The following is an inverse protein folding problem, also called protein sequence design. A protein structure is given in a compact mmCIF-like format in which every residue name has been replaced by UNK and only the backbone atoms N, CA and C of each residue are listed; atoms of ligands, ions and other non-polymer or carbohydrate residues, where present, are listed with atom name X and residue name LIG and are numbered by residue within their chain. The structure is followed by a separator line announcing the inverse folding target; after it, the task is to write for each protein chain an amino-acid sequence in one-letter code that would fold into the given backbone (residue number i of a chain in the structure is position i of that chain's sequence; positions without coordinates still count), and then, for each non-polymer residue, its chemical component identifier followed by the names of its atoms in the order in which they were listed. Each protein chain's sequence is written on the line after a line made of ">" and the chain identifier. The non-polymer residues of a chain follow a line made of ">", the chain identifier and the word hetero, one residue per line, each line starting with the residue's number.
data_IF_902352509798
#
_entry.id   IF_902352509798
#
_cell.length_a   1.000
_cell.length_b   1.000
_cell.length_c   1.000
_cell.angle_alpha   90.00
_cell.angle_beta   90.00
_cell.angle_gamma   90.00
#
_symmetry.space_group_name_H-M   'P 1'
#
loop_
_entity.id
_entity.type
_entity.pdbx_description
1 polymer ?
#
# COMPACT_ATOMS: atom_id res chain seq x y z
N UNK A 1 55.72 -38.13 -54.55
CA UNK A 1 54.37 -38.68 -54.80
C UNK A 1 53.51 -38.16 -53.62
N UNK A 2 52.22 -37.22 -53.40
CA UNK A 2 51.28 -37.06 -52.89
C UNK A 2 51.53 -36.43 -51.24
N UNK A 3 51.41 -35.48 -50.96
CA UNK A 3 50.62 -34.70 -49.80
C UNK A 3 49.48 -35.11 -49.62
N UNK A 4 49.11 -34.97 -48.18
CA UNK A 4 47.71 -35.00 -47.60
C UNK A 4 47.90 -33.68 -46.71
N UNK A 5 47.85 -32.66 -46.79
CA UNK A 5 47.82 -31.69 -45.59
C UNK A 5 46.22 -31.74 -45.01
N UNK A 6 45.92 -32.34 -44.20
CA UNK A 6 44.37 -31.97 -43.26
C UNK A 6 44.23 -30.77 -42.41
N UNK A 7 43.61 -29.58 -43.30
CA UNK A 7 43.32 -28.48 -42.07
C UNK A 7 41.58 -28.64 -41.30
N UNK A 8 42.30 -28.93 -39.70
CA UNK A 8 41.44 -28.95 -39.45
C UNK A 8 40.95 -27.02 -38.76
N UNK A 9 39.71 -26.80 -39.48
CA UNK A 9 39.17 -26.01 -38.84
C UNK A 9 38.08 -26.27 -37.64
N UNK A 10 38.62 -25.36 -36.85
CA UNK A 10 37.59 -25.09 -35.44
C UNK A 10 37.19 -23.94 -34.96
N UNK A 11 36.13 -24.59 -35.67
CA UNK A 11 34.39 -23.47 -35.50
C UNK A 11 34.61 -23.02 -33.96
N UNK A 12 34.99 -22.47 -33.55
CA UNK A 12 34.61 -21.66 -32.08
C UNK A 12 33.02 -21.35 -32.52
N UNK A 13 32.24 -22.15 -32.06
CA UNK A 13 30.71 -21.77 -31.26
C UNK A 13 30.56 -20.90 -29.93
N UNK A 14 30.75 -19.70 -29.97
CA UNK A 14 30.56 -18.56 -29.31
C UNK A 14 28.91 -18.98 -28.60
N UNK A 15 28.61 -20.10 -27.76
CA UNK A 15 27.20 -19.80 -26.64
C UNK A 15 27.18 -18.89 -26.49
N UNK A 16 26.71 -17.58 -26.60
CA UNK A 16 26.14 -16.47 -25.96
C UNK A 16 25.71 -17.06 -25.04
N UNK A 17 26.04 -16.90 -23.72
CA UNK A 17 24.34 -17.14 -22.24
C UNK A 17 24.36 -15.85 -22.31
N UNK A 18 22.70 -16.25 -23.40
CA UNK A 18 21.48 -15.09 -22.67
C UNK A 18 21.71 -15.28 -21.33
N UNK A 19 22.03 -14.34 -20.41
CA UNK A 19 21.48 -14.19 -19.10
C UNK A 19 19.78 -14.02 -19.51
N UNK A 20 18.78 -15.34 -19.14
CA UNK A 20 17.82 -14.89 -19.46
C UNK A 20 17.88 -13.65 -17.87
N UNK A 21 16.79 -12.66 -18.60
CA UNK A 21 16.39 -11.30 -17.06
C UNK A 21 15.49 -12.40 -15.92
N UNK A 22 16.08 -12.68 -14.90
CA UNK A 22 15.07 -13.59 -14.06
C UNK A 22 14.27 -12.39 -14.11
N UNK A 23 13.14 -12.92 -13.71
CA UNK A 23 11.99 -11.72 -13.29
C UNK A 23 12.04 -11.35 -11.90
N UNK A 24 12.10 -10.44 -11.58
CA UNK A 24 12.22 -9.87 -10.22
C UNK A 24 11.19 -10.21 -8.98
N UNK A 25 11.34 -11.00 -8.18
CA UNK A 25 10.29 -11.53 -7.74
C UNK A 25 10.07 -9.92 -6.40
N UNK A 26 9.20 -9.46 -6.40
CA UNK A 26 8.52 -8.32 -5.27
C UNK A 26 8.39 -9.23 -4.08
N UNK A 27 8.21 -8.78 -2.86
CA UNK A 27 8.06 -9.34 -1.37
C UNK A 27 6.93 -8.30 -1.27
N UNK A 28 5.71 -8.72 -0.14
CA UNK A 28 5.09 -7.40 0.56
C UNK A 28 5.68 -7.69 2.45
N UNK A 29 5.92 -6.56 2.79
CA UNK A 29 6.82 -6.80 4.17
C UNK A 29 6.70 -5.05 4.90
N UNK A 30 7.02 -5.59 6.09
CA UNK A 30 6.55 -4.67 6.94
C UNK A 30 7.80 -4.12 7.52
N UNK A 31 8.56 -2.77 6.87
CA UNK A 31 9.93 -2.00 8.11
C UNK A 31 9.48 -1.90 9.21
N UNK A 32 10.04 -1.92 9.77
CA UNK A 32 10.20 -1.39 11.34
C UNK A 32 11.48 -0.51 11.34
N UNK A 33 11.41 1.03 11.32
CA UNK A 33 12.63 1.66 11.21
C UNK A 33 13.31 2.29 12.72
N UNK A 34 14.98 2.39 12.47
CA UNK A 34 15.19 2.89 13.80
C UNK A 34 15.39 4.15 14.13
N UNK A 35 14.20 5.02 13.72
CA UNK A 35 13.84 6.04 14.23
C UNK A 35 13.08 7.14 15.05
N UNK A 36 13.05 8.04 15.03
CA UNK A 36 11.30 8.78 15.86
C UNK A 36 11.35 10.26 15.37
N UNK A 37 12.47 10.16 13.98
CA UNK A 37 11.86 11.44 13.50
C UNK A 37 11.34 11.24 12.17
N UNK A 38 10.24 12.05 11.55
CA UNK A 38 9.57 12.15 10.17
C UNK A 38 10.64 12.55 8.96
N UNK A 39 11.38 13.34 9.32
CA UNK A 39 12.56 13.62 8.11
C UNK A 39 13.27 12.47 7.98
N UNK A 40 13.48 11.56 8.95
CA UNK A 40 14.67 10.22 8.77
C UNK A 40 14.20 9.11 8.27
N UNK A 41 12.62 9.29 8.33
CA UNK A 41 11.74 7.86 7.92
C UNK A 41 11.49 8.74 6.48
N UNK A 42 11.21 9.86 5.95
CA UNK A 42 11.14 10.28 4.47
C UNK A 42 12.99 10.21 3.50
N UNK A 43 13.84 10.58 4.33
CA UNK A 43 15.06 10.12 3.83
C UNK A 43 14.97 8.50 3.35
N UNK A 44 14.88 7.68 4.21
CA UNK A 44 14.49 6.23 4.10
C UNK A 44 13.62 5.41 2.60
N UNK A 45 12.23 6.59 3.01
CA UNK A 45 11.37 6.43 2.01
C UNK A 45 12.07 6.23 0.66
N UNK A 46 12.87 7.54 0.46
CA UNK A 46 13.49 7.97 -0.55
C UNK A 46 14.29 6.87 -1.35
N UNK A 47 15.26 6.69 -0.04
CA UNK A 47 16.29 5.41 -0.51
C UNK A 47 15.86 4.10 -1.35
N UNK A 48 14.74 3.96 -0.28
CA UNK A 48 13.93 2.27 -0.77
C UNK A 48 13.16 2.63 -2.13
N UNK A 49 12.48 3.91 -2.64
CA UNK A 49 11.75 4.50 -3.89
C UNK A 49 13.00 4.47 -5.04
N UNK A 50 13.96 5.06 -4.66
CA UNK A 50 15.35 5.26 -5.47
C UNK A 50 15.94 3.47 -5.86
N UNK A 51 15.75 3.20 -5.16
CA UNK A 51 15.71 1.11 -5.66
C UNK A 51 15.03 0.55 -5.83
N UNK A 52 13.81 0.84 -6.37
CA UNK A 52 12.33 0.05 -7.30
C UNK A 52 11.47 -0.60 -6.00
N UNK A 53 11.99 -0.07 -4.69
CA UNK A 53 11.20 -0.22 -3.57
C UNK A 53 9.71 0.54 -3.71
N UNK A 54 8.93 0.03 -3.20
CA UNK A 54 7.34 0.67 -3.31
C UNK A 54 6.40 0.54 -1.84
N UNK A 55 6.26 1.54 -1.64
CA UNK A 55 6.05 2.54 -0.22
C UNK A 55 4.31 2.33 -0.03
N UNK A 56 3.39 1.74 0.34
CA UNK A 56 2.32 1.23 0.20
C UNK A 56 1.17 1.98 1.17
N UNK A 57 2.32 1.81 2.59
CA UNK A 57 1.27 2.62 3.71
C UNK A 57 2.44 3.15 4.52
N UNK A 58 2.40 4.33 5.16
CA UNK A 58 3.43 5.18 5.87
C UNK A 58 2.79 5.59 7.48
N UNK A 59 2.88 4.66 8.19
CA UNK A 59 2.57 4.94 9.64
C UNK A 59 4.12 5.88 10.25
N UNK A 60 4.05 7.21 10.27
CA UNK A 60 4.92 7.65 10.99
C UNK A 60 5.38 7.62 12.30
N UNK A 61 6.64 8.16 13.00
CA UNK A 61 7.81 7.87 12.12
C UNK A 61 8.40 6.58 11.71
N UNK A 62 8.14 5.52 12.41
CA UNK A 62 8.41 4.48 12.28
C UNK A 62 8.28 3.61 11.74
N UNK A 63 7.07 3.06 11.11
CA UNK A 63 6.97 1.80 10.62
C UNK A 63 6.65 2.34 8.28
N UNK A 64 6.85 1.66 7.84
CA UNK A 64 6.57 1.38 6.19
C UNK A 64 6.17 -0.11 6.27
N UNK A 65 5.14 -0.25 5.11
CA UNK A 65 4.55 -1.20 4.79
C UNK A 65 4.81 -1.03 3.31
N UNK A 66 5.01 -2.11 2.33
CA UNK A 66 5.48 -2.00 0.99
C UNK A 66 5.74 -3.17 -0.07
N UNK A 67 5.77 -3.05 -0.74
CA UNK A 67 6.54 -4.05 -1.94
C UNK A 67 7.73 -3.88 -2.37
N UNK A 68 8.78 -4.72 -2.38
CA UNK A 68 10.04 -5.16 -2.20
C UNK A 68 11.25 -5.71 -3.05
N UNK A 69 11.84 -5.37 -3.73
CA UNK A 69 12.43 -6.63 -4.66
C UNK A 69 13.22 -7.14 -3.74
N UNK A 70 13.18 -8.43 -3.73
CA UNK A 70 14.41 -9.36 -2.72
C UNK A 70 15.50 -8.77 -2.90
N UNK A 71 16.74 -8.54 -3.82
CA UNK A 71 17.82 -7.90 -3.34
C UNK A 71 17.88 -6.44 -2.33
N UNK A 72 16.72 -6.08 -2.40
CA UNK A 72 16.53 -4.70 -1.31
C UNK A 72 16.27 -5.23 -0.42
N UNK A 73 15.25 -6.07 -0.25
CA UNK A 73 15.06 -6.56 1.38
C UNK A 73 16.42 -7.06 1.98
N UNK A 74 17.34 -7.61 1.35
CA UNK A 74 18.26 -8.58 1.69
C UNK A 74 18.91 -7.26 2.45
N UNK A 75 19.19 -6.15 1.48
CA UNK A 75 20.11 -5.05 1.89
C UNK A 75 19.57 -4.19 3.21
N UNK A 76 18.28 -4.30 3.27
CA UNK A 76 17.66 -3.37 4.42
C UNK A 76 17.79 -4.43 5.52
N UNK A 77 17.72 -5.53 5.29
CA UNK A 77 18.00 -6.22 6.89
C UNK A 77 19.45 -6.10 7.26
N UNK A 78 20.31 -5.84 6.59
CA UNK A 78 21.49 -5.39 7.10
C UNK A 78 22.08 -3.44 7.23
N UNK A 79 20.92 -3.15 7.05
CA UNK A 79 20.66 -1.92 7.09
C UNK A 79 20.92 -1.45 8.64
N UNK A 80 21.39 -0.12 9.36
CA UNK A 80 21.23 0.05 10.53
C UNK A 80 20.45 1.26 10.80
N UNK A 81 19.94 1.42 9.52
CA UNK A 81 18.29 2.49 9.81
C UNK A 81 17.26 1.69 9.65
N UNK A 82 17.04 -0.05 9.42
CA UNK A 82 15.82 -0.64 9.69
C UNK A 82 15.77 -1.57 10.86
N UNK A 83 15.44 -0.85 11.54
CA UNK A 83 15.58 -2.05 13.52
C UNK A 83 14.85 -3.49 12.72
N UNK A 84 14.08 -3.82 11.95
CA UNK A 84 13.57 -4.96 11.65
C UNK A 84 13.22 -4.77 10.18
N UNK A 85 13.02 -6.49 8.80
CA UNK A 85 12.27 -6.31 8.29
C UNK A 85 11.70 -7.77 8.39
N UNK A 86 9.98 -7.40 8.22
CA UNK A 86 9.27 -8.73 8.62
C UNK A 86 8.40 -9.02 7.24
N UNK A 87 8.29 -10.18 6.74
CA UNK A 87 7.74 -10.66 5.64
C UNK A 87 6.32 -11.80 6.61
N UNK A 88 6.20 -11.73 7.82
CA UNK A 88 5.07 -12.78 8.15
C UNK A 88 4.15 -12.15 9.17
N UNK A 89 3.34 -12.53 9.43
CA UNK A 89 3.12 -12.30 10.86
C UNK A 89 3.85 -12.00 11.93
N UNK A 90 3.25 -11.40 12.92
CA UNK A 90 4.37 -10.95 13.88
C UNK A 90 3.91 -10.98 15.37
N UNK A 91 4.02 -11.40 16.74
CA UNK A 91 3.88 -11.79 17.48
C UNK A 91 3.88 -10.07 18.45
N UNK A 92 2.84 -8.92 18.11
CA UNK A 92 2.58 -7.78 18.81
C UNK A 92 3.41 -7.98 20.12
N UNK A 93 3.12 -8.80 21.29
CA UNK A 93 3.82 -8.86 22.40
C UNK A 93 5.36 -8.25 22.99
N UNK A 94 6.12 -7.94 21.49
CA UNK A 94 7.42 -7.84 21.50
C UNK A 94 7.76 -6.47 21.07
N UNK A 95 6.80 -5.77 20.91
CA UNK A 95 6.99 -4.63 20.53
C UNK A 95 5.94 -3.26 21.20
N UNK A 96 5.99 -3.67 22.60
CA UNK A 96 5.16 -2.74 23.85
C UNK A 96 5.60 -1.26 23.62
N UNK A 97 6.86 -1.15 23.41
CA UNK A 97 7.70 0.04 23.10
C UNK A 97 7.15 1.45 21.97
N UNK A 98 6.71 0.43 21.21
CA UNK A 98 5.93 1.04 19.93
C UNK A 98 4.76 1.95 20.39
N UNK A 99 4.73 3.37 19.44
CA UNK A 99 3.53 4.49 19.35
C UNK A 99 2.55 3.85 19.17
N UNK A 100 1.39 4.52 19.90
CA UNK A 100 0.06 3.70 19.42
C UNK A 100 -0.48 3.57 18.11
N UNK A 101 0.39 4.68 17.00
CA UNK A 101 0.63 4.59 15.67
C UNK A 101 1.02 3.62 15.36
N UNK A 102 2.31 3.29 16.01
CA UNK A 102 2.67 2.27 15.39
C UNK A 102 2.22 0.61 15.75
N UNK A 103 1.27 0.22 17.11
CA UNK A 103 0.63 -0.65 17.16
C UNK A 103 -0.20 -0.99 16.37
N UNK A 104 -0.98 -0.08 15.98
CA UNK A 104 -2.42 0.00 14.53
C UNK A 104 -1.46 -0.66 13.52
N UNK A 105 -0.70 0.14 12.79
CA UNK A 105 0.02 -0.55 12.01
C UNK A 105 0.63 -1.88 12.37
N UNK A 106 0.95 -3.29 13.47
CA UNK A 106 1.11 -3.86 13.24
C UNK A 106 -0.01 -5.09 13.19
N UNK A 107 -0.87 -4.28 14.03
CA UNK A 107 -2.31 -4.66 14.32
C UNK A 107 -2.90 -4.75 12.79
N UNK A 108 -3.00 -3.96 12.36
CA UNK A 108 -3.44 -4.01 10.36
C UNK A 108 -2.70 -5.28 9.74
N UNK A 109 -1.22 -4.46 9.95
CA UNK A 109 -0.36 -5.77 9.10
C UNK A 109 -0.89 -7.36 9.40
N UNK A 110 -1.24 -7.67 10.56
CA UNK A 110 -1.38 -8.76 11.21
C UNK A 110 -2.74 -9.58 10.83
N UNK A 111 -3.82 -8.11 10.54
CA UNK A 111 -4.71 -8.62 9.93
C UNK A 111 -5.29 -8.49 8.29
N UNK A 112 -4.19 -7.93 7.93
CA UNK A 112 -4.02 -7.91 6.42
C UNK A 112 -3.71 -9.14 5.76
N UNK A 113 -2.24 -9.90 6.30
CA UNK A 113 -2.00 -10.40 6.26
C UNK A 113 -2.03 -11.72 5.00
N UNK A 114 -1.70 -11.88 4.11
CA UNK A 114 -2.23 -12.73 2.80
C UNK A 114 -3.73 -13.09 2.84
N UNK A 115 -4.40 -11.84 3.37
CA UNK A 115 -6.23 -11.97 3.26
C UNK A 115 -6.71 -12.84 3.87
N UNK A 116 -6.08 -12.29 5.15
CA UNK A 116 -6.97 -12.71 6.51
C UNK A 116 -7.47 -11.82 7.02
N UNK A 117 -7.97 -10.67 6.33
CA UNK A 117 -9.29 -9.30 6.61
C UNK A 117 -10.57 -10.26 6.17
N UNK A 118 -10.62 -11.19 5.10
CA UNK A 118 -12.01 -12.08 5.03
C UNK A 118 -12.22 -13.04 5.57
N UNK A 119 -11.35 -13.51 6.51
CA UNK A 119 -11.50 -14.58 7.93
C UNK A 119 -11.51 -13.95 8.62
N UNK A 120 -11.07 -12.67 9.31
CA UNK A 120 -11.74 -11.68 10.55
C UNK A 120 -12.86 -10.72 10.45
N UNK A 121 -13.91 -11.16 9.30
CA UNK A 121 -15.16 -10.38 8.96
C UNK A 121 -13.74 -8.65 9.22
N UNK A 122 -13.23 -8.11 8.54
CA UNK A 122 -12.61 -6.90 8.43
C UNK A 122 -12.71 -6.43 6.72
N UNK A 123 -13.51 -7.46 5.96
CA UNK A 123 -13.64 -7.14 4.48
C UNK A 123 -14.94 -7.33 4.68
N UNK A 124 -15.88 -5.98 5.52
CA UNK A 124 -17.31 -6.36 5.61
C UNK A 124 -17.96 -5.35 4.20
N UNK A 125 -18.66 -5.78 3.08
CA UNK A 125 -18.54 -4.87 2.25
C UNK A 125 -19.64 -3.94 2.30
N UNK A 126 -20.08 -2.65 1.83
CA UNK A 126 -21.03 -1.65 2.69
C UNK A 126 -22.48 -2.17 3.13
N UNK A 127 -22.55 -2.70 4.25
CA UNK A 127 -24.26 -2.81 4.37
C UNK A 127 -25.48 -2.40 3.74
N UNK A 128 -25.80 -1.32 2.45
CA UNK A 128 -26.46 -0.63 1.28
C UNK A 128 -25.47 -0.04 0.79
N UNK A 129 -25.08 0.30 -0.60
CA UNK A 129 -24.96 1.38 -0.87
C UNK A 129 -24.98 2.67 -0.12
N UNK A 130 -23.94 2.96 0.23
CA UNK A 130 -24.13 4.51 0.89
C UNK A 130 -25.33 5.55 -0.18
N UNK A 131 -26.30 5.83 0.52
CA UNK A 131 -26.51 7.23 -0.34
C UNK A 131 -26.19 7.83 0.04
N UNK A 132 -25.26 8.49 -1.50
CA UNK A 132 -24.38 9.51 -1.62
C UNK A 132 -25.17 10.52 -0.37
N UNK A 133 -24.32 11.15 0.51
CA UNK A 133 -24.50 12.10 1.45
C UNK A 133 -24.52 13.59 0.60
N UNK A 134 -25.86 13.72 0.86
CA UNK A 134 -26.78 14.84 -0.20
C UNK A 134 -26.02 15.70 -0.18
N UNK A 135 -25.28 16.23 -1.32
CA UNK A 135 -24.11 16.70 -1.86
C UNK A 135 -22.46 16.75 -1.77
N UNK A 136 -22.38 15.33 -1.05
CA UNK A 136 -21.10 14.75 -1.41
C UNK A 136 -20.59 13.90 -2.76
N UNK A 137 -21.67 13.60 -3.24
CA UNK A 137 -21.33 12.93 -4.35
C UNK A 137 -22.60 13.28 -5.64
N UNK A 138 -22.29 13.55 -6.77
CA UNK A 138 -23.47 13.72 -7.49
C UNK A 138 -23.92 12.15 -7.98
N UNK A 139 -24.51 11.66 -7.80
CA UNK A 139 -24.85 10.70 -8.32
C UNK A 139 -25.42 10.83 -9.49
N UNK A 140 -24.68 10.65 -10.58
CA UNK A 140 -24.70 10.26 -11.81
C UNK A 140 -26.26 9.50 -12.02
N UNK A 141 -27.53 9.81 -12.36
CA UNK A 141 -28.21 8.53 -12.01
C UNK A 141 -28.11 7.35 -13.02
N UNK A 142 -28.48 6.42 -12.69
CA UNK A 142 -28.36 5.21 -13.54
C UNK A 142 -28.68 5.79 -15.11
N UNK A 143 -27.78 5.20 -16.16
CA UNK A 143 -28.12 6.13 -17.65
C UNK A 143 -28.74 5.07 -17.65
N UNK A 144 -30.16 4.91 -17.53
CA UNK A 144 -31.57 4.62 -18.68
C UNK A 144 -31.59 6.05 -19.19
N UNK A 145 -31.11 5.12 -20.69
CA UNK A 145 -31.30 5.67 -21.96
C UNK A 145 -31.05 7.24 -22.69
N UNK A 146 -29.65 7.71 -21.94
CA UNK A 146 -29.36 8.91 -22.47
C UNK A 146 -29.06 8.85 -23.95
N UNK A 147 -29.47 9.10 -25.05
CA UNK A 147 -29.02 9.06 -26.07
C UNK A 147 -27.72 10.16 -26.59
N UNK A 148 -26.44 9.42 -26.88
CA UNK A 148 -25.28 9.88 -26.75
C UNK A 148 -24.79 11.66 -26.42
N UNK A 149 -25.04 11.61 -25.42
CA UNK A 149 -23.75 12.88 -24.36
C UNK A 149 -22.36 12.53 -25.30
N UNK A 150 -22.13 13.78 -26.49
CA UNK A 150 -20.91 13.75 -26.77
C UNK A 150 -20.20 14.21 -25.63
N UNK A 151 -18.85 13.06 -25.56
CA UNK A 151 -18.07 13.36 -24.30
C UNK A 151 -17.71 14.25 -24.38
N UNK A 152 -17.64 15.42 -23.53
CA UNK A 152 -17.45 16.78 -22.96
C UNK A 152 -16.65 16.57 -21.66
N UNK A 153 -15.12 16.01 -22.33
CA UNK A 153 -14.05 16.25 -21.24
C UNK A 153 -13.00 14.90 -21.98
N UNK A 154 -12.04 15.36 -21.92
CA UNK A 154 -10.99 14.72 -22.42
C UNK A 154 -9.93 14.05 -21.05
N UNK A 155 -10.85 14.54 -20.17
CA UNK A 155 -10.77 13.55 -18.63
C UNK A 155 -10.69 12.64 -18.53
N UNK A 156 -9.92 11.85 -17.84
CA UNK A 156 -10.51 10.43 -17.50
C UNK A 156 -11.72 9.88 -16.13
N UNK A 157 -12.55 9.56 -17.40
CA UNK A 157 -13.56 8.82 -16.40
C UNK A 157 -14.80 9.34 -16.45
N UNK A 158 -14.76 10.83 -17.38
CA UNK A 158 -15.78 11.86 -17.03
C UNK A 158 -15.69 13.44 -16.61
N UNK A 159 -14.60 13.43 -15.57
CA UNK A 159 -14.20 14.29 -14.64
C UNK A 159 -14.00 15.70 -15.39
N UNK A 160 -15.26 16.45 -14.41
CA UNK A 160 -14.78 17.90 -14.76
C UNK A 160 -13.17 18.64 -13.72
N UNK A 161 -13.67 19.78 -13.78
CA UNK A 161 -12.74 20.33 -13.10
C UNK A 161 -12.83 20.86 -11.44
N UNK A 162 -13.98 20.59 -10.99
CA UNK A 162 -14.27 20.34 -9.78
C UNK A 162 -14.50 19.13 -9.14
N UNK A 163 -13.97 18.09 -9.68
CA UNK A 163 -14.09 16.68 -8.99
C UNK A 163 -12.98 16.45 -8.83
N UNK A 164 -12.29 17.03 -7.46
CA UNK A 164 -10.89 16.75 -6.65
C UNK A 164 -10.68 15.35 -6.18
N UNK A 165 -12.00 14.76 -5.93
CA UNK A 165 -12.11 13.73 -5.28
C UNK A 165 -11.91 12.43 -6.42
N UNK A 166 -11.92 12.70 -7.88
CA UNK A 166 -11.45 11.44 -8.67
C UNK A 166 -10.20 10.88 -8.44
N UNK A 167 -9.16 12.00 -8.75
CA UNK A 167 -7.70 11.19 -9.03
C UNK A 167 -7.07 11.02 -7.83
N UNK A 168 -7.27 10.20 -7.21
CA UNK A 168 -6.50 10.11 -6.01
C UNK A 168 -4.94 9.39 -7.07
N UNK A 169 -3.63 9.60 -7.09
CA UNK A 169 -2.70 9.83 -7.69
C UNK A 169 -1.22 10.20 -6.44
N UNK A 170 -0.15 9.08 -6.83
CA UNK A 170 0.73 9.41 -5.34
C UNK A 170 0.86 9.47 -4.26
N UNK A 171 1.06 9.98 -3.52
CA UNK A 171 1.07 10.22 -1.82
C UNK A 171 -0.32 11.04 -1.59
N UNK A 172 -0.77 10.13 -0.80
CA UNK A 172 -2.10 10.76 0.01
C UNK A 172 -1.91 10.83 1.44
N UNK A 173 -2.42 11.84 1.88
CA UNK A 173 -2.91 12.17 3.20
C UNK A 173 -4.03 11.39 4.20
N UNK A 174 -4.25 10.59 5.06
CA UNK A 174 -5.18 10.37 6.32
C UNK A 174 -4.93 10.49 6.97
N UNK A 175 -6.59 11.51 7.42
CA UNK A 175 -6.21 11.63 8.74
C UNK A 175 -8.05 11.18 9.55
N UNK A 176 -7.22 10.08 10.43
CA UNK A 176 -8.68 9.63 10.98
C UNK A 176 -8.91 9.96 12.54
N UNK A 177 -10.02 10.18 12.47
CA UNK A 177 -10.51 10.83 13.80
C UNK A 177 -11.61 9.99 14.56
N UNK A 178 -11.14 9.42 15.35
CA UNK A 178 -12.05 9.01 16.26
C UNK A 178 -13.24 10.28 17.35
N UNK A 179 -14.52 9.90 16.80
CA UNK A 179 -14.92 10.74 17.65
C UNK A 179 -15.97 9.78 18.86
N UNK A 180 -15.67 10.39 20.10
CA UNK A 180 -16.50 10.02 20.66
C UNK A 180 -17.91 10.67 21.31
N UNK A 181 -19.22 10.40 21.17
CA UNK A 181 -20.27 10.76 21.68
C UNK A 181 -20.51 10.67 23.48
N UNK A 182 -20.87 11.85 24.08
CA UNK A 182 -21.01 11.85 25.19
C UNK A 182 -22.85 11.17 25.59
N UNK A 183 -23.49 10.85 24.75
CA UNK A 183 -24.83 10.87 24.87
C UNK A 183 -25.75 11.56 24.82
N UNK A 184 -25.26 13.16 25.20
CA UNK A 184 -25.97 14.19 25.75
C UNK A 184 -27.89 14.48 24.62
N UNK A 185 -26.69 14.79 23.51
CA UNK A 185 -27.80 14.53 22.30
C UNK A 185 -28.05 13.73 21.31
N UNK A 186 -27.47 12.73 20.81
CA UNK A 186 -27.60 11.60 20.33
C UNK A 186 -27.21 10.60 21.16
N UNK A 187 -27.78 9.30 21.02
CA UNK A 187 -27.94 7.96 21.55
C UNK A 187 -26.18 7.62 21.38
N UNK A 188 -25.03 7.06 22.52
CA UNK A 188 -23.68 7.06 22.08
C UNK A 188 -24.13 5.44 21.82
N UNK A 189 -23.36 5.60 20.41
CA UNK A 189 -23.33 3.99 19.71
C UNK A 189 -21.95 3.26 19.11
N UNK A 190 -20.91 4.00 19.71
CA UNK A 190 -19.49 3.62 19.66
C UNK A 190 -19.03 4.31 20.66
N UNK A 191 -17.99 3.28 21.10
CA UNK A 191 -17.38 3.23 22.04
C UNK A 191 -15.92 2.67 21.95
N UNK A 192 -15.22 4.09 21.88
CA UNK A 192 -13.29 4.29 21.01
C UNK A 192 -12.67 3.16 22.20
N UNK A 193 -12.65 1.45 22.15
CA UNK A 193 -11.29 1.29 22.39
C UNK A 193 -10.22 1.07 21.90
N UNK A 194 -9.05 0.77 22.34
CA UNK A 194 -7.81 0.34 21.85
C UNK A 194 -8.15 -0.91 20.78
N UNK A 195 -8.89 -1.83 20.69
CA UNK A 195 -8.98 -2.90 20.00
C UNK A 195 -9.92 -2.18 19.01
N UNK A 196 -11.14 -1.73 19.01
CA UNK A 196 -11.83 -1.29 18.24
C UNK A 196 -11.35 -0.01 17.27
N UNK A 197 -10.77 0.48 17.62
CA UNK A 197 -9.76 1.44 16.94
C UNK A 197 -8.63 0.69 16.17
N UNK A 198 -8.08 -0.21 16.43
CA UNK A 198 -7.39 -0.99 15.70
C UNK A 198 -7.75 -1.85 14.66
N UNK A 199 -9.36 -2.79 14.83
CA UNK A 199 -10.01 -3.12 13.90
C UNK A 199 -10.18 -1.96 12.96
N UNK A 200 -10.80 -0.51 13.34
CA UNK A 200 -10.94 0.57 12.12
C UNK A 200 -9.92 0.73 11.35
N UNK A 201 -8.53 0.77 11.72
CA UNK A 201 -7.46 0.91 11.06
C UNK A 201 -7.11 -0.21 10.28
N UNK A 202 -7.76 -1.56 10.24
CA UNK A 202 -7.26 -2.67 9.56
C UNK A 202 -8.21 -2.65 8.81
N UNK A 203 -9.55 -2.40 8.37
CA UNK A 203 -10.41 -2.43 7.50
C UNK A 203 -10.28 -0.63 6.29
N UNK A 204 -9.04 0.00 7.09
CA UNK A 204 -9.23 1.51 6.19
C UNK A 204 -7.75 0.98 5.51
N UNK A 205 -6.82 0.19 5.78
CA UNK A 205 -5.75 -0.09 5.27
C UNK A 205 -5.92 -0.82 4.34
N UNK A 206 -7.00 -2.35 4.28
CA UNK A 206 -7.56 -2.84 3.69
C UNK A 206 -8.19 -1.99 2.25
N UNK A 207 -8.89 -1.56 2.76
CA UNK A 207 -9.96 -0.68 1.77
C UNK A 207 -8.44 0.06 0.74
N UNK A 208 -7.63 0.63 1.31
CA UNK A 208 -6.25 1.11 1.00
C UNK A 208 -5.63 0.42 -0.09
N UNK A 209 -5.76 -1.21 0.48
CA UNK A 209 -4.72 -2.63 -0.25
C UNK A 209 -5.47 -2.50 -1.23
N UNK A 210 -7.20 -2.24 -1.52
CA UNK A 210 -8.04 -3.05 -2.83
C UNK A 210 -7.44 -1.71 -3.81
N UNK A 211 -7.43 -0.08 -3.52
CA UNK A 211 -7.61 1.19 -3.88
C UNK A 211 -6.07 1.01 -4.60
N UNK A 212 -5.31 1.07 -3.97
CA UNK A 212 -3.93 0.58 -4.53
C UNK A 212 -3.24 -0.28 -5.51
N UNK A 213 -4.08 -1.79 -5.66
CA UNK A 213 -4.44 -2.03 -6.63
C UNK A 213 -5.38 -2.47 -8.26
N UNK A 214 -6.15 -1.50 -8.05
CA UNK A 214 -7.15 -0.75 -8.79
C UNK A 214 -6.16 -0.31 -10.36
N UNK A 215 -5.18 0.26 -9.64
CA UNK A 215 -3.84 0.97 -10.53
C UNK A 215 -2.71 1.23 -10.55
N UNK A 216 -1.89 -0.16 -10.17
CA UNK A 216 -0.31 -0.17 -9.87
C UNK A 216 0.38 1.27 -10.20
N UNK A 217 0.11 1.91 -11.49
CA UNK A 217 0.46 3.32 -12.16
C UNK A 217 0.46 4.59 -11.70
N UNK A 218 -0.55 4.70 -10.81
CA UNK A 218 -0.61 5.17 -10.03
C UNK A 218 0.23 5.71 -9.11
N UNK A 219 0.84 4.34 -8.55
CA UNK A 219 1.73 4.91 -7.53
C UNK A 219 1.29 5.64 -6.21
N UNK A 220 0.45 4.83 -5.26
CA UNK A 220 -0.48 5.35 -4.35
C UNK A 220 0.91 5.21 -3.19
N UNK A 221 0.53 5.67 -2.43
CA UNK A 221 1.24 6.10 -0.78
C UNK A 221 0.05 6.20 -0.04
N UNK A 222 -0.07 6.22 0.81
CA UNK A 222 -0.68 6.61 2.12
C UNK A 222 0.10 6.94 3.26
N UNK A 223 -0.29 7.94 3.89
CA UNK A 223 0.49 7.86 5.07
C UNK A 223 -0.90 9.10 6.13
N UNK A 224 -0.82 8.32 7.44
CA UNK A 224 -1.50 8.32 8.31
C UNK A 224 -1.16 8.68 9.34
N UNK A 225 -2.48 9.78 10.04
CA UNK A 225 -2.78 10.37 10.97
C UNK A 225 -3.83 10.20 11.68
N UNK A 226 -3.52 10.15 13.34
CA UNK A 226 -4.98 9.74 14.07
C UNK A 226 -4.60 10.81 15.15
N UNK A 227 -6.11 11.35 15.25
CA UNK A 227 -6.69 12.06 16.30
C UNK A 227 -7.71 11.45 17.16
N UNK A 228 -7.98 11.55 18.23
CA UNK A 228 -8.41 10.96 19.25
C UNK A 228 -9.14 12.37 20.18
#
# INVERSE_FOLDING_TARGET
>A
MNRCLVFFTFLFITTGVVFGQQKESFYEALLILETNSIDEMNVTIKEIENRDGRIIHRYPPDILIGKFPGQLLTRLTNSHRIKQVITTVIDESKYTHLSQTGKYALQAWNNNFRGMSKSRGLDEPPKSEATALSNCIIIEKPVEDIPHLPARSNAPNGASFEDVSEFLLGSVSIAVIFTESDGTTDPSTEDWSASREAQCVSEIQNGFNWLANQNPDANLSFTYHFYY
#
